data_IF_818602990693
#
_entry.id   IF_818602990693
#
_cell.length_a   1.000
_cell.length_b   1.000
_cell.length_c   1.000
_cell.angle_alpha   90.00
_cell.angle_beta   90.00
_cell.angle_gamma   90.00
#
_symmetry.space_group_name_H-M   'P 1'
#
loop_
_entity.id
_entity.type
_entity.pdbx_description
1 polymer ?
#
# COMPACT_ATOMS: atom_id res chain seq x y z
N UNK A 1 -36.22 -8.70 -130.72
CA UNK A 1 -36.82 -9.71 -131.02
C UNK A 1 -37.74 -9.33 -129.80
N UNK A 2 -39.29 -9.79 -130.23
CA UNK A 2 -40.22 -9.93 -129.10
C UNK A 2 -39.32 -10.35 -127.38
N UNK A 3 -39.72 -10.58 -126.53
CA UNK A 3 -40.98 -10.23 -125.73
C UNK A 3 -41.04 -9.79 -124.50
N UNK A 4 -42.23 -10.22 -123.42
CA UNK A 4 -42.85 -9.20 -122.43
C UNK A 4 -42.44 -9.62 -120.96
N UNK A 5 -42.78 -7.94 -120.40
CA UNK A 5 -43.16 -8.59 -118.91
C UNK A 5 -43.30 -9.71 -117.82
N UNK A 6 -42.90 -9.75 -116.63
CA UNK A 6 -44.25 -9.91 -115.59
C UNK A 6 -43.62 -9.24 -114.52
N UNK A 7 -44.71 -8.20 -113.85
CA UNK A 7 -44.84 -7.95 -112.40
C UNK A 7 -45.44 -8.91 -111.67
N UNK A 8 -44.60 -9.05 -110.46
CA UNK A 8 -45.79 -9.23 -109.07
C UNK A 8 -45.38 -9.21 -108.04
N UNK A 9 -46.18 -9.01 -107.12
CA UNK A 9 -45.93 -8.93 -105.62
C UNK A 9 -45.74 -8.34 -104.83
N UNK A 10 -46.95 -7.06 -104.43
CA UNK A 10 -46.69 -6.60 -102.88
C UNK A 10 -46.27 -7.93 -102.02
N UNK A 11 -45.48 -7.56 -101.68
CA UNK A 11 -45.03 -8.21 -99.91
C UNK A 11 -44.33 -6.96 -99.06
N UNK A 12 -45.57 -7.05 -97.65
CA UNK A 12 -45.42 -6.44 -96.65
C UNK A 12 -44.32 -7.07 -96.06
N UNK A 13 -43.13 -6.36 -95.63
CA UNK A 13 -42.40 -6.86 -93.74
C UNK A 13 -42.60 -5.82 -92.85
N UNK A 14 -42.98 -5.63 -91.51
CA UNK A 14 -42.64 -5.69 -90.27
C UNK A 14 -42.56 -4.32 -89.89
N UNK A 15 -42.53 -3.93 -88.58
CA UNK A 15 -42.50 -2.70 -87.89
C UNK A 15 -40.65 -2.60 -87.57
N UNK A 16 -40.23 -1.98 -87.96
CA UNK A 16 -38.56 -1.59 -87.46
C UNK A 16 -38.42 -1.57 -86.15
N UNK A 17 -38.03 -2.51 -85.19
CA UNK A 17 -37.74 -1.89 -83.88
C UNK A 17 -36.82 -1.11 -83.65
N UNK A 18 -37.68 -0.02 -83.41
CA UNK A 18 -36.94 1.33 -82.92
C UNK A 18 -35.94 1.55 -81.65
N UNK A 19 -34.40 1.50 -82.55
CA UNK A 19 -34.06 1.43 -81.34
C UNK A 19 -33.89 2.87 -80.79
N UNK A 20 -34.07 2.93 -79.25
CA UNK A 20 -34.50 3.74 -78.26
C UNK A 20 -32.71 4.40 -78.26
N UNK A 21 -32.65 5.22 -78.96
CA UNK A 21 -31.14 5.91 -78.64
C UNK A 21 -31.53 7.09 -77.50
N UNK A 22 -31.00 6.41 -76.25
CA UNK A 22 -31.01 7.05 -75.55
C UNK A 22 -30.46 8.56 -74.78
N UNK A 23 -31.23 9.48 -74.85
CA UNK A 23 -31.26 10.86 -75.23
C UNK A 23 -29.76 11.21 -73.61
N UNK A 24 -28.33 12.12 -74.07
CA UNK A 24 -27.84 11.84 -73.67
C UNK A 24 -27.79 12.63 -71.97
N UNK A 25 -29.11 13.57 -72.31
CA UNK A 25 -28.79 13.86 -70.87
C UNK A 25 -29.88 12.90 -69.92
N UNK A 26 -30.06 11.83 -70.50
CA UNK A 26 -30.48 10.29 -69.39
C UNK A 26 -29.46 9.98 -68.45
N UNK A 27 -28.40 9.76 -69.97
CA UNK A 27 -27.42 9.37 -69.14
C UNK A 27 -26.17 9.89 -68.53
N UNK A 28 -26.64 11.22 -68.47
CA UNK A 28 -25.98 12.08 -67.76
C UNK A 28 -27.05 11.91 -66.20
N UNK A 29 -28.10 12.04 -66.08
CA UNK A 29 -28.85 12.23 -64.95
C UNK A 29 -28.58 10.63 -64.17
N UNK A 30 -28.17 9.35 -64.93
CA UNK A 30 -27.91 8.15 -64.17
C UNK A 30 -26.69 8.18 -63.76
N UNK A 31 -25.87 8.95 -64.44
CA UNK A 31 -24.24 9.01 -64.22
C UNK A 31 -24.09 10.20 -63.02
N UNK A 32 -24.95 11.55 -62.80
CA UNK A 32 -24.93 11.81 -62.14
C UNK A 32 -25.83 11.52 -60.37
N UNK A 33 -26.80 10.50 -60.82
CA UNK A 33 -27.62 9.66 -59.96
C UNK A 33 -26.40 8.73 -59.22
N UNK A 34 -25.56 8.16 -59.99
CA UNK A 34 -24.86 6.67 -59.43
C UNK A 34 -23.38 7.29 -58.48
N UNK A 35 -22.83 8.72 -59.16
CA UNK A 35 -22.02 9.65 -58.68
C UNK A 35 -22.75 10.50 -57.15
N UNK A 36 -23.67 10.39 -56.90
CA UNK A 36 -24.51 10.63 -55.44
C UNK A 36 -24.23 9.88 -54.55
N UNK A 37 -24.46 8.61 -55.26
CA UNK A 37 -24.80 7.31 -54.30
C UNK A 37 -23.78 6.67 -53.84
N UNK A 38 -22.72 6.85 -54.79
CA UNK A 38 -21.45 6.78 -54.57
C UNK A 38 -20.71 7.39 -53.29
N UNK A 39 -21.30 9.19 -53.49
CA UNK A 39 -20.42 9.94 -52.18
C UNK A 39 -21.34 9.37 -50.93
N UNK A 40 -22.64 8.95 -50.92
CA UNK A 40 -23.38 9.14 -49.93
C UNK A 40 -22.87 7.54 -49.11
N UNK A 41 -22.42 6.68 -50.22
CA UNK A 41 -21.78 5.21 -49.34
C UNK A 41 -20.51 5.50 -48.53
N UNK A 42 -19.16 6.37 -49.92
CA UNK A 42 -18.09 6.87 -49.04
C UNK A 42 -18.28 7.45 -47.79
N UNK A 43 -19.30 8.22 -48.01
CA UNK A 43 -19.58 9.11 -46.15
C UNK A 43 -19.99 8.66 -45.07
N UNK A 44 -20.78 7.44 -45.33
CA UNK A 44 -21.51 6.75 -44.34
C UNK A 44 -20.10 5.36 -44.19
N UNK A 45 -19.28 4.58 -45.05
CA UNK A 45 -18.29 4.50 -44.86
C UNK A 45 -17.50 5.10 -44.06
N UNK A 46 -17.11 6.01 -44.41
CA UNK A 46 -16.25 6.85 -43.62
C UNK A 46 -16.66 6.79 -42.31
N UNK A 47 -17.80 7.76 -41.72
CA UNK A 47 -18.49 7.66 -40.86
C UNK A 47 -18.13 6.52 -40.02
N UNK A 48 -18.13 5.13 -40.20
CA UNK A 48 -18.70 4.05 -39.76
C UNK A 48 -16.81 3.54 -39.14
N UNK A 49 -15.94 3.99 -40.30
CA UNK A 49 -14.44 3.54 -40.00
C UNK A 49 -13.80 4.68 -39.02
N UNK A 50 -14.21 6.07 -39.03
CA UNK A 50 -14.06 7.23 -38.25
C UNK A 50 -14.62 7.22 -36.75
N UNK A 51 -15.67 6.10 -36.46
CA UNK A 51 -16.42 5.64 -35.26
C UNK A 51 -15.69 4.42 -34.82
N UNK A 52 -14.79 3.70 -35.63
CA UNK A 52 -14.24 2.35 -34.49
C UNK A 52 -12.72 2.36 -35.06
N UNK A 53 -12.22 2.09 -36.70
CA UNK A 53 -10.79 2.16 -36.75
C UNK A 53 -9.90 3.26 -36.51
N UNK A 54 -10.75 4.21 -36.55
CA UNK A 54 -9.81 5.81 -36.88
C UNK A 54 -10.81 6.69 -35.72
N UNK A 55 -11.25 5.90 -34.25
CA UNK A 55 -11.75 6.46 -33.14
C UNK A 55 -10.84 7.26 -32.12
N UNK A 56 -11.55 8.03 -31.65
CA UNK A 56 -10.68 8.85 -30.60
C UNK A 56 -10.24 8.31 -29.25
N UNK A 57 -11.08 7.17 -29.08
CA UNK A 57 -10.94 6.18 -28.06
C UNK A 57 -10.20 5.02 -28.05
N UNK A 58 -9.62 5.11 -29.55
CA UNK A 58 -8.53 4.01 -29.71
C UNK A 58 -6.88 4.36 -28.50
N UNK A 59 -6.50 5.67 -28.77
CA UNK A 59 -5.32 5.06 -27.93
C UNK A 59 -5.32 5.25 -26.23
N UNK A 60 -6.95 5.90 -25.73
CA UNK A 60 -7.25 5.43 -24.60
C UNK A 60 -6.96 4.01 -24.33
N UNK A 61 -7.72 3.15 -25.10
CA UNK A 61 -8.26 1.51 -24.92
C UNK A 61 -6.92 0.67 -25.30
N UNK A 62 -6.08 1.37 -25.92
CA UNK A 62 -4.51 1.04 -25.62
C UNK A 62 -3.60 1.12 -24.82
N UNK A 63 -3.93 2.23 -24.30
CA UNK A 63 -3.30 2.07 -22.89
C UNK A 63 -3.75 1.73 -21.58
N UNK A 64 -5.00 1.67 -21.42
CA UNK A 64 -5.75 0.70 -20.39
C UNK A 64 -5.38 -0.45 -20.83
N UNK A 65 -5.58 -1.51 -21.88
CA UNK A 65 -4.92 -2.34 -22.41
C UNK A 65 -3.33 -2.87 -22.47
N UNK A 66 -2.70 -1.92 -22.41
CA UNK A 66 -1.09 -1.92 -21.94
C UNK A 66 -1.01 -2.18 -20.34
N UNK A 67 -1.47 -1.23 -19.31
CA UNK A 67 -1.70 -1.45 -18.19
C UNK A 67 -2.31 -2.59 -18.11
N UNK A 68 -3.24 -3.36 -18.35
CA UNK A 68 -3.80 -4.62 -18.30
C UNK A 68 -3.06 -5.41 -18.52
N UNK A 69 -2.16 -5.45 -19.63
CA UNK A 69 -1.04 -6.45 -19.79
C UNK A 69 -0.24 -6.54 -19.07
N UNK A 70 0.29 -5.49 -17.80
CA UNK A 70 1.45 -5.44 -16.90
C UNK A 70 2.40 -4.76 -17.73
N UNK A 71 2.56 -4.36 -19.01
CA UNK A 71 3.57 -3.53 -19.51
C UNK A 71 3.64 -2.00 -18.84
N UNK A 72 4.20 -2.26 -17.39
CA UNK A 72 4.64 -0.87 -17.14
C UNK A 72 5.01 0.35 -17.86
N UNK A 73 6.29 0.10 -18.44
CA UNK A 73 7.77 0.78 -19.32
C UNK A 73 6.88 1.29 -20.63
N UNK A 74 6.07 0.55 -21.29
CA UNK A 74 5.00 0.73 -22.64
C UNK A 74 4.20 1.85 -21.61
N UNK A 75 3.47 1.66 -20.70
CA UNK A 75 2.23 2.58 -20.21
C UNK A 75 3.03 4.03 -19.52
N UNK A 76 4.31 3.81 -18.97
CA UNK A 76 4.91 4.98 -18.58
C UNK A 76 5.56 5.87 -20.35
N UNK A 77 5.99 5.45 -20.55
CA UNK A 77 6.36 6.22 -21.97
C UNK A 77 5.20 6.96 -22.46
N UNK A 78 3.98 6.79 -22.36
CA UNK A 78 2.57 6.91 -22.50
C UNK A 78 1.95 8.40 -22.05
N UNK A 79 2.64 8.05 -20.72
CA UNK A 79 2.03 9.26 -19.25
C UNK A 79 3.02 10.12 -19.35
N UNK A 80 4.00 10.49 -20.23
CA UNK A 80 5.06 11.36 -20.16
C UNK A 80 5.63 12.10 -18.51
N UNK A 81 5.22 10.98 -17.37
CA UNK A 81 5.25 12.07 -16.29
C UNK A 81 6.59 12.91 -15.97
N UNK A 82 6.59 13.87 -14.96
CA UNK A 82 8.20 14.22 -14.18
C UNK A 82 8.88 13.65 -12.97
N UNK A 83 8.55 11.96 -13.02
CA UNK A 83 9.05 11.06 -11.84
C UNK A 83 10.23 11.65 -11.41
N UNK A 84 11.49 11.90 -10.50
CA UNK A 84 12.55 11.03 -10.40
C UNK A 84 12.70 9.58 -10.37
N UNK A 85 14.02 8.70 -10.86
CA UNK A 85 13.77 7.63 -10.66
C UNK A 85 13.19 6.91 -8.72
N UNK A 86 13.69 7.30 -8.16
CA UNK A 86 12.77 7.00 -7.15
C UNK A 86 11.46 6.91 -7.07
N UNK A 87 10.76 8.04 -7.63
CA UNK A 87 9.30 7.73 -7.48
C UNK A 87 9.01 7.18 -8.69
N UNK A 88 10.00 6.48 -9.45
CA UNK A 88 9.45 5.60 -10.66
C UNK A 88 9.32 3.64 -10.45
N UNK A 89 10.18 3.65 -8.75
CA UNK A 89 10.56 2.27 -8.46
C UNK A 89 9.86 1.07 -8.98
N UNK A 90 8.41 1.51 -8.38
CA UNK A 90 6.82 0.22 -8.84
C UNK A 90 6.19 0.31 -10.36
N UNK A 91 7.38 1.60 -10.93
CA UNK A 91 6.72 1.47 -12.49
C UNK A 91 7.64 0.82 -13.17
N UNK A 92 7.74 -0.34 -13.48
CA UNK A 92 8.71 -0.95 -13.96
C UNK A 92 7.72 -2.50 -14.29
N UNK A 93 8.17 -3.18 -15.69
CA UNK A 93 7.74 -3.99 -16.30
C UNK A 93 7.53 -5.67 -15.08
N UNK A 94 9.16 -5.54 -14.25
CA UNK A 94 9.39 -6.41 -13.03
C UNK A 94 7.89 -6.53 -11.59
N UNK A 95 7.94 -5.44 -11.48
CA UNK A 95 6.98 -5.55 -10.46
C UNK A 95 5.38 -5.12 -10.80
N UNK A 96 5.17 -3.97 -11.68
CA UNK A 96 4.45 -4.36 -12.54
C UNK A 96 3.32 -5.06 -13.12
N UNK A 97 4.03 -6.23 -13.05
CA UNK A 97 3.96 -7.70 -13.99
C UNK A 97 3.19 -8.28 -13.19
N UNK A 98 3.50 -8.60 -12.11
CA UNK A 98 2.90 -9.09 -11.03
C UNK A 98 1.51 -8.98 -10.28
N UNK A 99 1.43 -7.55 -10.40
CA UNK A 99 0.14 -6.65 -9.93
C UNK A 99 -1.02 -7.57 -10.14
N UNK A 100 -2.16 -7.38 -8.99
CA UNK A 100 -3.09 -8.02 -9.53
C UNK A 100 -4.26 -6.57 -9.41
N UNK A 101 -5.49 -7.47 -9.71
CA UNK A 101 -6.47 -5.89 -10.24
C UNK A 101 -5.99 -5.16 -11.03
N UNK A 102 -5.54 -5.50 -12.16
CA UNK A 102 -4.91 -4.67 -13.44
C UNK A 102 -6.25 -4.28 -14.20
N UNK A 103 -6.56 -3.29 -14.72
CA UNK A 103 -7.77 -2.65 -15.90
C UNK A 103 -7.63 -3.65 -16.59
N UNK A 104 -9.05 -3.95 -16.71
CA UNK A 104 -9.50 -4.92 -18.25
C UNK A 104 -10.69 -4.97 -18.52
N UNK A 105 -10.82 -5.11 -19.49
CA UNK A 105 -12.11 -5.51 -20.75
C UNK A 105 -12.56 -3.87 -20.86
N UNK A 106 -11.84 -3.07 -21.22
CA UNK A 106 -11.79 -0.90 -21.46
C UNK A 106 -12.96 -1.10 -22.58
N UNK A 107 -13.94 -0.17 -22.07
CA UNK A 107 -15.18 0.41 -23.25
C UNK A 107 -15.55 1.61 -23.35
N UNK A 108 -15.30 1.93 -24.58
CA UNK A 108 -15.69 3.60 -24.95
C UNK A 108 -17.23 3.94 -24.64
N UNK A 109 -17.59 4.69 -23.97
CA UNK A 109 -19.02 5.20 -23.49
C UNK A 109 -18.84 5.97 -24.41
N UNK A 110 -18.40 6.98 -25.09
CA UNK A 110 -18.36 8.27 -25.11
C UNK A 110 -17.45 8.74 -26.16
N UNK A 111 -17.46 10.15 -27.04
CA UNK A 111 -16.72 10.58 -27.57
C UNK A 111 -17.42 12.01 -27.63
N UNK A 112 -16.24 13.14 -26.88
CA UNK A 112 -17.09 14.07 -27.56
C UNK A 112 -16.26 15.49 -27.70
N UNK A 113 -15.78 15.73 -29.01
CA UNK A 113 -15.02 16.61 -29.65
C UNK A 113 -15.02 18.46 -28.91
N UNK A 114 -14.25 18.75 -28.33
CA UNK A 114 -13.92 20.17 -28.19
C UNK A 114 -13.95 20.97 -29.41
N UNK A 115 -15.04 21.65 -29.06
CA UNK A 115 -14.93 22.94 -30.40
C UNK A 115 -14.29 24.25 -30.27
N UNK A 116 -14.07 23.83 -31.71
CA UNK A 116 -12.56 25.09 -32.45
C UNK A 116 -11.16 24.37 -31.46
N UNK A 117 -11.06 23.21 -31.14
CA UNK A 117 -9.99 22.71 -30.93
C UNK A 117 -9.51 21.51 -31.45
N UNK A 118 -8.52 20.64 -31.11
CA UNK A 118 -7.73 19.73 -31.77
C UNK A 118 -8.00 18.70 -30.86
N UNK A 119 -8.81 18.43 -29.54
CA UNK A 119 -9.03 17.72 -28.92
C UNK A 119 -10.17 17.04 -28.56
N UNK A 120 -10.03 16.14 -28.42
CA UNK A 120 -11.66 15.33 -27.52
C UNK A 120 -11.34 14.52 -26.27
N UNK A 121 -12.42 14.36 -25.69
CA UNK A 121 -12.93 13.69 -24.29
C UNK A 121 -13.12 12.40 -24.83
N UNK A 122 -12.71 11.54 -24.26
CA UNK A 122 -13.47 9.94 -24.44
C UNK A 122 -13.72 9.34 -22.91
N UNK A 123 -14.87 9.17 -22.93
CA UNK A 123 -15.36 8.23 -21.38
C UNK A 123 -15.30 7.13 -21.95
N UNK A 124 -14.46 6.57 -20.71
CA UNK A 124 -14.37 4.94 -20.98
C UNK A 124 -14.65 4.62 -19.97
N UNK A 125 -15.30 3.38 -19.89
CA UNK A 125 -15.28 2.27 -18.08
C UNK A 125 -14.36 1.49 -18.56
N UNK A 126 -13.83 0.67 -17.62
CA UNK A 126 -13.24 -0.93 -17.51
C UNK A 126 -13.35 -1.92 -16.14
N UNK A 127 -13.46 -2.34 -15.83
CA UNK A 127 -13.01 -3.58 -14.74
C UNK A 127 -11.37 -3.36 -14.34
N UNK A 128 -11.69 -3.37 -12.63
CA UNK A 128 -10.51 -3.03 -12.06
C UNK A 128 -10.95 -3.98 -10.61
N UNK A 129 -10.25 -5.30 -10.75
CA UNK A 129 -10.64 -6.11 -9.34
C UNK A 129 -11.71 -6.35 -9.31
N UNK A 130 -12.68 -6.61 -10.31
CA UNK A 130 -14.13 -6.29 -10.05
C UNK A 130 -14.83 -5.94 -9.93
N UNK A 131 -14.27 -4.21 -9.79
CA UNK A 131 -15.23 -2.68 -9.93
C UNK A 131 -15.17 -1.95 -11.05
N UNK A 132 -16.11 -1.90 -11.68
CA UNK A 132 -16.58 -0.85 -12.75
C UNK A 132 -15.94 0.45 -12.28
N UNK A 133 -14.68 0.87 -12.90
CA UNK A 133 -14.18 2.05 -12.98
C UNK A 133 -14.47 3.00 -13.98
N UNK A 134 -14.47 4.22 -13.91
CA UNK A 134 -15.60 5.14 -15.01
C UNK A 134 -13.78 6.35 -15.14
N UNK A 135 -13.80 7.10 -15.66
CA UNK A 135 -13.01 8.09 -16.16
C UNK A 135 -12.94 8.54 -17.41
N UNK A 136 -12.59 10.01 -17.83
CA UNK A 136 -12.57 10.58 -18.92
C UNK A 136 -11.09 11.06 -18.92
N UNK A 137 -10.58 10.40 -20.37
CA UNK A 137 -9.36 10.81 -20.76
C UNK A 137 -9.29 11.98 -22.33
N UNK A 138 -8.26 12.33 -22.42
CA UNK A 138 -7.98 13.38 -23.22
C UNK A 138 -7.35 12.78 -24.22
N UNK A 139 -7.69 13.15 -25.55
CA UNK A 139 -6.89 13.20 -26.71
C UNK A 139 -6.91 14.04 -27.41
N UNK A 140 -5.40 14.00 -28.37
CA UNK A 140 -5.78 15.33 -29.56
C UNK A 140 -4.97 14.77 -30.80
N UNK A 141 -5.81 15.67 -31.59
CA UNK A 141 -5.32 15.36 -33.26
C UNK A 141 -4.26 15.36 -33.84
N UNK A 142 -3.48 14.16 -34.00
CA UNK A 142 -1.88 14.27 -34.60
C UNK A 142 -2.06 14.47 -35.82
N UNK A 143 -2.89 15.01 -36.95
CA UNK A 143 -2.76 14.97 -38.00
C UNK A 143 -3.99 14.27 -38.81
N UNK A 144 -3.49 13.68 -39.80
CA UNK A 144 -4.63 12.71 -40.31
C UNK A 144 -4.33 11.22 -41.13
N UNK A 145 -4.44 10.61 -41.13
CA UNK A 145 -4.25 9.28 -41.66
C UNK A 145 -5.10 8.62 -43.35
N UNK A 146 -4.20 8.09 -44.08
CA UNK A 146 -4.78 8.44 -45.67
C UNK A 146 -5.69 9.15 -45.55
N UNK A 147 -5.25 10.57 -45.41
CA UNK A 147 -5.90 12.17 -45.99
C UNK A 147 -7.35 12.00 -45.17
N UNK A 148 -7.48 11.08 -45.07
CA UNK A 148 -9.26 11.29 -44.62
C UNK A 148 -9.29 11.08 -43.11
N UNK A 149 -8.43 10.28 -42.17
CA UNK A 149 -9.16 9.97 -41.02
C UNK A 149 -8.39 10.82 -40.02
N UNK A 150 -8.85 11.16 -38.94
CA UNK A 150 -8.01 11.77 -37.70
C UNK A 150 -7.19 10.81 -37.27
N UNK A 151 -6.08 10.79 -37.06
CA UNK A 151 -5.27 10.81 -36.15
C UNK A 151 -4.98 11.36 -34.65
N UNK A 152 -5.48 10.20 -33.79
CA UNK A 152 -5.88 10.31 -32.05
C UNK A 152 -4.35 10.07 -31.37
N UNK A 153 -3.68 10.95 -30.82
CA UNK A 153 -2.81 10.60 -29.43
C UNK A 153 -3.89 10.96 -28.28
N UNK A 154 -2.96 10.30 -27.08
CA UNK A 154 -3.42 9.96 -25.88
C UNK A 154 -2.54 11.49 -25.53
N UNK A 155 -3.32 12.60 -25.04
CA UNK A 155 -2.73 13.40 -24.04
C UNK A 155 -2.14 12.73 -22.83
N UNK A 156 -0.86 12.75 -22.61
CA UNK A 156 -0.33 11.96 -21.75
C UNK A 156 -0.58 12.01 -19.91
N UNK A 157 -1.54 10.55 -20.00
CA UNK A 157 -2.49 10.62 -18.45
C UNK A 157 -1.48 11.02 -17.49
N UNK A 158 -1.75 11.58 -16.15
CA UNK A 158 -0.86 11.45 -15.26
C UNK A 158 -0.97 9.68 -14.80
N UNK A 159 0.05 9.36 -13.29
CA UNK A 159 0.13 8.72 -12.94
C UNK A 159 -0.15 9.01 -11.45
N UNK A 160 -1.04 7.96 -11.40
CA UNK A 160 -1.56 7.43 -9.35
C UNK A 160 -1.52 7.86 -8.47
N UNK A 161 -1.89 8.05 -7.48
CA UNK A 161 -0.64 7.97 -6.51
C UNK A 161 -1.62 7.30 -5.01
N UNK A 162 -0.60 6.72 -4.41
CA UNK A 162 -1.20 6.23 -3.17
C UNK A 162 -0.88 6.94 -2.08
N UNK A 163 -1.86 7.50 -1.62
CA UNK A 163 -1.70 8.30 -0.22
C UNK A 163 -1.40 7.75 1.21
N UNK A 164 -0.35 7.81 2.19
CA UNK A 164 0.02 7.44 3.51
C UNK A 164 -0.38 8.08 3.81
N UNK A 165 -2.05 8.76 4.26
CA UNK A 165 -2.61 9.72 5.93
C UNK A 165 -1.82 9.93 7.24
N UNK A 166 -1.68 8.67 7.77
CA UNK A 166 -1.07 8.55 8.81
C UNK A 166 0.01 8.37 9.03
N UNK A 167 0.95 8.32 7.83
CA UNK A 167 2.13 8.12 7.93
C UNK A 167 3.15 9.05 8.14
N UNK A 168 2.15 10.87 8.49
CA UNK A 168 2.68 11.80 8.76
C UNK A 168 3.75 12.36 9.96
N UNK A 169 2.91 11.07 10.85
CA UNK A 169 3.94 10.90 12.61
C UNK A 169 5.43 10.06 12.57
N UNK A 170 5.59 9.11 11.10
CA UNK A 170 6.94 8.59 11.25
C UNK A 170 7.98 9.31 10.42
N UNK A 171 9.16 8.90 11.07
CA UNK A 171 10.54 9.74 10.13
C UNK A 171 10.17 10.29 9.13
N UNK A 172 11.12 11.17 8.94
CA UNK A 172 10.85 12.07 7.70
C UNK A 172 11.58 11.36 6.05
N UNK A 173 12.62 10.34 6.44
CA UNK A 173 12.92 9.46 5.71
C UNK A 173 12.28 8.09 5.75
N UNK A 174 11.49 7.84 6.49
CA UNK A 174 10.61 6.65 6.52
C UNK A 174 10.29 5.71 5.32
N UNK A 175 10.34 4.43 5.24
CA UNK A 175 10.15 3.61 3.90
C UNK A 175 9.02 3.01 3.94
N UNK A 176 8.32 2.00 3.11
CA UNK A 176 7.20 1.12 3.12
C UNK A 176 7.72 0.28 2.57
N UNK A 177 7.18 -1.06 2.44
CA UNK A 177 7.40 -2.38 1.43
C UNK A 177 5.85 -2.51 0.38
N UNK A 178 6.43 -2.16 -0.92
CA UNK A 178 5.33 -2.62 -1.30
C UNK A 178 5.17 -4.04 -2.28
N UNK A 179 4.45 -4.84 -2.55
CA UNK A 179 4.77 -6.02 -3.12
C UNK A 179 6.07 -6.37 -3.02
N UNK A 180 6.50 -6.69 -1.66
CA UNK A 180 8.60 -6.85 -1.55
C UNK A 180 9.11 -5.79 -1.97
N UNK A 181 8.69 -4.53 -2.63
CA UNK A 181 10.21 -3.57 -2.81
C UNK A 181 9.98 -2.39 -1.83
N UNK A 182 11.16 -2.29 -1.73
CA UNK A 182 11.57 -0.97 -0.54
C UNK A 182 11.03 0.39 -1.89
N UNK A 183 10.03 1.32 -1.34
CA UNK A 183 9.48 2.80 -1.87
C UNK A 183 10.17 3.99 -0.49
N UNK A 184 10.60 4.49 -0.96
CA UNK A 184 10.55 6.00 0.01
C UNK A 184 9.63 7.07 -0.77
N UNK A 185 8.36 6.97 0.24
CA UNK A 185 7.89 7.65 0.24
C UNK A 185 7.72 9.12 -0.13
N UNK A 186 7.12 9.71 -1.48
CA UNK A 186 7.52 11.68 -1.55
C UNK A 186 6.69 11.99 -0.75
N UNK A 187 7.13 13.48 -0.08
CA UNK A 187 6.75 14.10 1.14
C UNK A 187 6.61 15.29 0.34
N UNK A 188 5.31 16.05 0.31
CA UNK A 188 4.75 17.53 -0.16
C UNK A 188 4.95 18.41 0.62
N UNK A 189 4.81 19.54 1.19
CA UNK A 189 4.65 20.18 2.50
C UNK A 189 3.85 20.44 2.82
N UNK A 190 2.09 19.92 2.60
CA UNK A 190 1.22 19.94 2.80
C UNK A 190 0.35 18.79 2.36
N UNK A 191 1.10 18.00 1.78
CA UNK A 191 0.43 16.66 1.51
C UNK A 191 1.00 15.01 2.44
N UNK A 192 -0.03 14.25 2.07
CA UNK A 192 -0.08 13.46 2.73
C UNK A 192 1.48 12.49 2.22
N UNK A 193 2.39 11.98 3.09
CA UNK A 193 3.14 10.80 1.86
C UNK A 193 2.71 9.98 1.33
N UNK A 194 3.32 10.11 -0.12
CA UNK A 194 2.83 8.71 -1.30
C UNK A 194 3.54 8.17 -2.42
N UNK A 195 3.50 7.40 -2.71
CA UNK A 195 3.95 6.51 -3.93
C UNK A 195 3.69 6.33 -5.25
N UNK A 196 4.21 6.59 -5.76
CA UNK A 196 3.44 6.18 -7.60
C UNK A 196 3.33 5.36 -8.09
N UNK A 197 2.51 4.42 -8.10
CA UNK A 197 1.97 3.44 -8.41
C UNK A 197 0.57 3.50 -9.92
N UNK A 198 0.86 2.38 -10.92
CA UNK A 198 -0.16 2.00 -11.92
C UNK A 198 -1.01 1.58 -11.18
N UNK A 199 -2.89 1.56 -11.76
CA UNK A 199 -3.86 0.93 -11.13
C UNK A 199 -3.94 -0.77 -10.82
N UNK A 200 -3.66 -0.97 -10.07
CA UNK A 200 -4.12 -2.45 -9.56
C UNK A 200 -3.79 -2.67 -7.65
N UNK A 201 -3.76 -3.59 -7.16
CA UNK A 201 -3.94 -4.28 -6.08
C UNK A 201 -2.69 -4.36 -5.90
N UNK A 202 -2.35 -3.59 -4.23
CA UNK A 202 -0.79 -3.93 -3.73
C UNK A 202 -1.22 -3.84 -2.41
N UNK A 203 -0.31 -4.93 -1.76
CA UNK A 203 0.20 -5.15 -0.32
C UNK A 203 1.19 -4.47 -0.15
N UNK A 204 1.04 -3.21 1.01
CA UNK A 204 1.44 -2.55 1.55
C UNK A 204 1.97 -2.95 3.06
N UNK A 205 3.31 -2.56 3.13
CA UNK A 205 4.03 -3.32 5.03
C UNK A 205 5.09 -1.92 5.21
N UNK A 206 5.70 -2.03 6.50
CA UNK A 206 7.00 -1.11 6.39
C UNK A 206 7.61 -2.54 6.71
N UNK A 207 9.18 -2.07 6.85
CA UNK A 207 10.28 -2.55 6.72
C UNK A 207 10.40 -3.87 7.60
N UNK A 208 10.86 -4.81 7.66
CA UNK A 208 11.35 -5.61 9.01
C UNK A 208 11.93 -5.10 10.53
N UNK A 209 11.19 -5.16 11.56
CA UNK A 209 11.16 -4.23 12.09
C UNK A 209 12.07 -5.26 13.27
N UNK A 210 12.30 -6.44 12.82
CA UNK A 210 13.24 -8.02 13.44
C UNK A 210 12.35 -8.66 14.71
N UNK A 211 12.48 -9.26 14.95
CA UNK A 211 12.17 -10.25 16.29
C UNK A 211 10.93 -10.12 16.92
N UNK A 212 10.89 -8.83 17.35
CA UNK A 212 9.99 -8.02 18.17
C UNK A 212 9.35 -7.30 17.85
N UNK A 213 9.50 -6.58 16.82
CA UNK A 213 8.21 -5.90 15.78
C UNK A 213 7.85 -6.54 14.92
N UNK A 214 6.32 -6.22 14.72
CA UNK A 214 5.67 -7.05 13.15
C UNK A 214 5.02 -5.74 12.98
N UNK A 215 4.59 -5.86 11.83
CA UNK A 215 3.79 -4.56 10.43
C UNK A 215 2.98 -5.29 10.14
N UNK A 216 1.37 -4.59 9.91
CA UNK A 216 0.37 -5.15 9.30
C UNK A 216 0.68 -5.38 7.98
N UNK A 217 0.05 -6.12 6.99
CA UNK A 217 -0.05 -5.96 5.46
C UNK A 217 -1.64 -5.35 5.70
N UNK A 218 -1.46 -4.19 4.77
CA UNK A 218 -2.21 -3.42 4.31
C UNK A 218 -2.39 -3.54 2.54
N UNK A 219 -3.81 -3.74 2.47
CA UNK A 219 -3.88 -4.60 0.78
C UNK A 219 -4.31 -2.93 0.33
N UNK A 220 -4.28 -2.16 -1.05
CA UNK A 220 -4.70 -1.16 -1.43
C UNK A 220 -4.65 -1.20 -2.87
N UNK A 221 -5.82 -0.72 -2.85
CA UNK A 221 -6.40 -0.35 -4.55
C UNK A 221 -5.93 0.81 -5.23
N UNK A 222 -5.18 1.19 -6.12
CA UNK A 222 -4.55 1.99 -6.93
C UNK A 222 -5.49 2.21 -7.92
N UNK A 223 -6.54 3.45 -7.77
CA UNK A 223 -7.76 3.70 -8.81
C UNK A 223 -6.85 4.17 -10.13
N UNK A 224 -7.81 4.73 -11.09
CA UNK A 224 -7.53 5.24 -12.79
C UNK A 224 -6.61 5.92 -12.48
N UNK A 225 -5.92 6.49 -13.87
CA UNK A 225 -4.77 7.72 -13.78
C UNK A 225 -5.25 9.07 -12.76
N UNK A 226 -4.24 9.08 -12.02
CA UNK A 226 -4.16 10.56 -11.64
C UNK A 226 -5.15 10.65 -10.11
N UNK A 227 -5.75 8.74 -10.30
CA UNK A 227 -6.43 8.58 -8.77
C UNK A 227 -5.92 8.89 -7.30
N UNK A 228 -6.28 9.73 -6.41
CA UNK A 228 -5.51 9.03 -4.79
C UNK A 228 -6.12 8.31 -4.38
N UNK A 229 -5.38 6.98 -4.19
CA UNK A 229 -5.89 6.36 -3.28
C UNK A 229 -5.59 6.34 -1.49
N UNK A 230 -6.01 5.92 -0.94
CA UNK A 230 -6.02 5.58 0.62
C UNK A 230 -5.42 3.95 1.26
N UNK A 231 -3.99 3.93 1.59
CA UNK A 231 -3.26 3.12 2.33
C UNK A 231 -4.17 3.34 3.64
N UNK A 232 -4.21 2.13 4.33
CA UNK A 232 -5.04 2.20 5.63
C UNK A 232 -6.61 2.75 4.99
N UNK A 233 -7.78 1.20 6.03
CA UNK A 233 -9.09 1.32 5.47
C UNK A 233 -10.63 2.21 5.40
N UNK A 234 -11.59 2.70 4.90
CA UNK A 234 -12.08 3.63 5.25
C UNK A 234 -12.44 3.86 6.31
N UNK A 235 -12.60 2.75 7.33
CA UNK A 235 -12.54 2.64 8.50
C UNK A 235 -11.68 3.03 9.89
N UNK A 236 -10.80 3.21 9.65
CA UNK A 236 -9.34 3.38 10.29
C UNK A 236 -8.64 2.87 11.31
N UNK A 237 -9.49 1.83 11.91
CA UNK A 237 -8.21 0.78 12.35
C UNK A 237 -6.97 -0.37 12.24
N UNK A 238 -6.88 -0.19 10.77
CA UNK A 238 -5.62 -0.68 10.03
C UNK A 238 -4.75 0.35 10.10
N UNK A 239 -3.66 0.49 10.96
CA UNK A 239 -2.75 1.72 10.93
C UNK A 239 -1.58 0.72 10.13
N UNK A 240 -1.23 1.63 9.74
CA UNK A 240 0.45 0.84 8.98
C UNK A 240 1.65 1.28 10.28
N UNK A 241 1.74 0.54 11.24
CA UNK A 241 2.34 0.61 12.18
C UNK A 241 3.11 -0.72 12.96
N UNK A 242 4.52 -0.31 13.43
CA UNK A 242 4.92 -1.66 14.06
C UNK A 242 4.01 -1.88 15.20
N UNK A 243 3.68 -3.07 15.68
CA UNK A 243 3.23 -3.87 17.12
C UNK A 243 4.63 -4.58 17.45
N UNK A 244 4.03 -4.85 19.01
CA UNK A 244 5.29 -5.60 19.63
C UNK A 244 4.42 -7.00 19.32
N UNK A 245 5.61 -8.21 19.05
CA UNK A 245 5.46 -9.43 18.78
C UNK A 245 4.91 -10.01 20.25
N UNK A 246 4.26 -11.39 20.22
CA UNK A 246 4.46 -12.47 21.44
C UNK A 246 5.91 -12.77 21.80
N UNK A 247 7.10 -12.79 21.11
CA UNK A 247 8.02 -13.12 21.38
C UNK A 247 9.10 -12.03 21.79
N UNK A 248 8.33 -10.50 21.84
CA UNK A 248 8.91 -9.36 22.42
C UNK A 248 8.32 -9.53 24.48
N UNK A 249 7.32 -9.97 24.41
CA UNK A 249 6.28 -10.48 25.82
C UNK A 249 7.42 -11.10 26.54
N UNK A 250 7.60 -12.61 25.97
CA UNK A 250 8.06 -13.95 26.49
C UNK A 250 9.67 -12.83 26.57
N UNK A 251 10.53 -12.14 26.01
CA UNK A 251 11.62 -12.07 26.10
C UNK A 251 11.80 -11.07 27.37
N UNK A 252 10.87 -9.84 26.98
CA UNK A 252 10.76 -8.72 28.54
C UNK A 252 10.27 -9.32 29.62
N UNK A 253 9.51 -10.48 29.81
CA UNK A 253 9.00 -11.17 31.29
C UNK A 253 10.46 -11.83 31.07
N UNK A 254 11.50 -12.56 30.30
CA UNK A 254 12.43 -13.23 30.98
C UNK A 254 13.14 -12.49 31.54
N UNK A 255 13.84 -10.77 30.81
CA UNK A 255 14.74 -10.15 31.37
C UNK A 255 14.44 -9.80 33.19
N UNK A 256 13.12 -9.26 33.42
CA UNK A 256 12.84 -9.17 34.36
C UNK A 256 12.58 -10.42 35.30
N UNK A 257 12.14 -11.65 35.30
CA UNK A 257 12.77 -12.30 35.59
C UNK A 257 14.18 -12.69 36.00
N UNK A 258 15.43 -12.88 35.22
CA UNK A 258 16.61 -13.11 34.81
C UNK A 258 17.09 -11.64 35.87
N UNK A 259 16.57 -10.10 35.98
CA UNK A 259 16.87 -9.50 36.76
C UNK A 259 16.90 -9.53 38.65
N UNK A 260 15.55 -10.17 38.61
CA UNK A 260 15.03 -10.66 39.98
C UNK A 260 15.71 -11.98 40.38
N UNK A 261 16.39 -12.90 39.79
CA UNK A 261 17.18 -14.01 40.18
C UNK A 261 18.07 -13.44 40.54
N UNK A 262 19.06 -12.82 39.69
CA UNK A 262 20.21 -11.86 40.53
C UNK A 262 20.20 -10.87 41.63
N UNK A 263 18.65 -10.15 41.75
CA UNK A 263 18.62 -9.42 43.21
C UNK A 263 18.71 -10.80 44.27
N UNK A 264 18.30 -11.42 44.40
CA UNK A 264 17.96 -13.02 45.17
C UNK A 264 19.43 -13.58 45.05
N UNK A 265 19.77 -13.36 44.37
CA UNK A 265 21.15 -14.13 44.42
C UNK A 265 22.19 -13.43 45.20
N UNK A 266 21.90 -11.78 45.30
CA UNK A 266 22.88 -11.16 45.53
C UNK A 266 22.95 -11.71 47.17
N UNK A 267 24.23 -11.37 47.79
CA UNK A 267 24.56 -11.34 48.88
C UNK A 267 24.79 -10.00 49.70
N UNK A 268 24.35 -9.23 48.72
CA UNK A 268 24.42 -7.38 49.11
C UNK A 268 22.79 -7.18 49.67
N UNK A 269 22.85 -6.21 50.96
CA UNK A 269 21.66 -5.66 51.36
C UNK A 269 21.27 -4.91 50.85
N UNK A 270 21.66 -4.38 49.75
CA UNK A 270 20.88 -2.76 48.98
C UNK A 270 21.48 -3.23 47.57
N UNK A 271 21.44 -4.37 46.90
CA UNK A 271 21.56 -4.70 45.73
C UNK A 271 21.13 -3.42 44.72
N UNK A 272 22.52 -3.11 43.78
CA UNK A 272 21.94 -2.36 42.70
C UNK A 272 21.02 -2.30 41.51
N UNK A 273 19.99 -1.91 41.63
CA UNK A 273 18.83 -2.05 40.56
C UNK A 273 17.79 -2.99 40.94
N UNK A 274 17.79 -2.76 42.29
CA UNK A 274 16.53 -4.05 43.51
C UNK A 274 15.93 -3.08 44.55
N UNK A 275 15.14 -1.93 43.52
CA UNK A 275 14.97 -1.41 43.75
C UNK A 275 13.94 -1.75 45.57
N UNK A 276 12.44 -2.36 45.36
CA UNK A 276 12.14 -2.79 46.13
C UNK A 276 12.87 -3.45 47.75
N UNK A 277 13.84 -4.31 47.08
CA UNK A 277 14.39 -5.08 48.16
C UNK A 277 15.30 -3.86 49.19
N UNK A 278 16.03 -3.08 48.32
CA UNK A 278 16.98 -2.12 48.84
C UNK A 278 16.33 -1.03 49.65
N UNK A 279 14.89 -0.70 49.18
CA UNK A 279 14.17 0.22 50.43
C UNK A 279 13.52 -0.71 51.22
N UNK A 280 13.66 -2.08 51.11
CA UNK A 280 13.30 -2.42 52.51
C UNK A 280 14.08 -2.27 53.45
N UNK A 281 15.68 -2.85 53.20
CA UNK A 281 16.86 -2.33 53.89
C UNK A 281 17.37 -1.21 54.31
N UNK A 282 16.99 -0.58 53.77
CA UNK A 282 16.53 1.06 54.72
C UNK A 282 15.51 1.42 55.70
N UNK A 283 14.83 0.04 55.82
CA UNK A 283 13.73 0.93 56.77
C UNK A 283 13.90 0.03 57.60
N UNK A 284 15.08 -1.78 58.31
CA UNK A 284 15.64 -2.40 59.05
C UNK A 284 15.75 -1.33 60.08
N UNK A 285 15.57 -1.37 61.60
CA UNK A 285 16.05 -0.92 62.29
C UNK A 285 17.02 -1.67 63.12
N UNK A 286 17.78 -1.78 62.87
CA UNK A 286 19.10 -2.76 63.20
C UNK A 286 19.81 -1.61 63.97
N UNK A 287 19.90 -2.53 65.32
CA UNK A 287 21.18 -2.09 66.19
C UNK A 287 21.93 -1.82 65.64
N UNK A 288 22.73 -0.51 65.89
CA UNK A 288 23.73 -0.48 65.51
C UNK A 288 25.09 -0.94 66.09
N UNK A 289 24.96 -1.66 67.50
CA UNK A 289 25.60 -2.35 67.95
C UNK A 289 25.42 -4.20 68.01
N UNK A 290 24.75 -4.46 66.21
CA UNK A 290 25.01 -5.49 66.21
C UNK A 290 25.64 -5.68 64.80
N UNK A 291 26.63 -6.39 64.21
CA UNK A 291 27.20 -7.17 63.20
C UNK A 291 26.19 -8.24 62.29
N UNK A 292 25.96 -7.78 61.35
CA UNK A 292 25.00 -8.01 60.04
C UNK A 292 26.07 -8.84 59.05
N UNK A 293 26.05 -10.60 59.62
CA UNK A 293 26.51 -11.43 58.80
C UNK A 293 26.14 -11.79 58.07
N UNK A 294 26.92 -12.98 56.90
CA UNK A 294 25.92 -13.96 56.16
C UNK A 294 24.58 -13.36 55.85
N UNK A 295 24.37 -12.32 54.94
CA UNK A 295 23.32 -11.87 54.23
C UNK A 295 22.86 -12.44 52.95
N UNK A 296 21.64 -12.77 52.97
CA UNK A 296 20.78 -12.93 51.65
C UNK A 296 19.38 -12.89 51.72
N UNK A 297 19.22 -12.77 50.42
CA UNK A 297 17.71 -12.95 50.39
C UNK A 297 17.04 -14.07 50.17
N UNK A 298 16.08 -14.61 50.02
CA UNK A 298 15.09 -15.73 49.84
C UNK A 298 13.93 -15.50 49.08
N UNK A 299 13.21 -16.08 48.40
CA UNK A 299 12.10 -16.01 47.76
C UNK A 299 11.19 -17.09 48.40
N UNK A 300 10.17 -16.00 49.14
CA UNK A 300 9.33 -16.95 50.07
C UNK A 300 8.24 -17.82 49.04
N UNK A 301 7.76 -16.71 48.42
CA UNK A 301 6.50 -16.91 47.13
C UNK A 301 7.01 -16.69 45.94
N UNK A 302 7.29 -17.02 44.85
CA UNK A 302 7.18 -17.00 44.04
C UNK A 302 5.77 -15.97 43.03
N UNK A 303 6.71 -14.77 42.75
CA UNK A 303 5.58 -13.46 41.55
C UNK A 303 5.31 -14.39 40.80
N UNK A 304 3.57 -13.83 40.41
CA UNK A 304 3.40 -13.26 38.78
C UNK A 304 4.24 -12.54 38.50
N UNK A 305 4.63 -13.03 37.12
CA UNK A 305 5.81 -12.17 35.97
C UNK A 305 4.90 -11.97 34.69
N UNK A 306 3.60 -10.51 34.37
CA UNK A 306 3.22 -10.92 32.98
C UNK A 306 3.63 -9.57 32.52
N UNK A 307 4.10 -9.67 31.10
CA UNK A 307 4.28 -9.06 29.90
C UNK A 307 2.88 -8.45 29.82
N UNK A 308 2.77 -7.53 29.47
CA UNK A 308 1.57 -6.82 28.21
C UNK A 308 1.82 -6.12 27.41
N UNK A 309 1.38 -6.11 25.96
CA UNK A 309 1.09 -4.72 25.26
C UNK A 309 0.86 -3.56 26.00
N UNK A 310 1.31 -2.28 25.79
CA UNK A 310 0.50 -1.09 26.11
C UNK A 310 -0.48 -0.62 25.20
N UNK A 311 -1.57 -0.52 25.70
CA UNK A 311 -3.29 -0.37 25.26
C UNK A 311 -2.62 1.32 24.11
N UNK A 312 -2.78 1.24 22.58
CA UNK A 312 -2.85 2.22 22.02
C UNK A 312 -3.02 3.59 22.44
N UNK A 313 -2.22 4.47 23.10
CA UNK A 313 -2.43 5.71 23.05
C UNK A 313 -1.39 6.58 23.08
N UNK A 314 -0.71 7.01 21.83
CA UNK A 314 -0.82 8.15 21.50
C UNK A 314 -1.09 8.19 19.72
N UNK A 315 -1.37 9.85 19.57
CA UNK A 315 -2.12 9.75 18.00
C UNK A 315 -0.32 10.35 17.56
N UNK A 316 0.87 9.74 17.79
CA UNK A 316 2.34 10.60 17.84
C UNK A 316 2.72 9.39 17.88
N UNK A 317 3.65 9.06 16.73
CA UNK A 317 4.36 7.89 16.86
C UNK A 317 5.24 7.77 17.18
N UNK A 318 5.29 7.42 18.61
CA UNK A 318 5.93 6.88 19.88
C UNK A 318 6.03 5.18 19.38
N UNK A 319 7.11 4.94 20.13
CA UNK A 319 7.44 3.29 19.68
C UNK A 319 6.37 2.87 20.28
N UNK A 320 6.24 1.06 20.39
CA UNK A 320 5.51 0.16 20.91
C UNK A 320 5.71 0.00 22.06
N UNK A 321 5.45 0.00 23.13
CA UNK A 321 6.00 -0.12 24.68
C UNK A 321 5.33 -1.35 25.24
N UNK A 322 6.02 -2.17 26.05
CA UNK A 322 5.73 -3.51 26.50
C UNK A 322 5.88 -2.61 28.04
N UNK A 323 4.70 -3.29 28.50
CA UNK A 323 4.95 -3.45 30.44
C UNK A 323 4.88 -4.37 31.34
N UNK A 324 6.33 -4.73 31.77
CA UNK A 324 6.01 -6.15 32.67
C UNK A 324 5.42 -6.14 34.29
N UNK A 325 4.73 -6.71 34.58
CA UNK A 325 3.98 -6.25 35.88
C UNK A 325 4.43 -7.13 36.87
N UNK A 326 5.28 -7.42 38.09
CA UNK A 326 5.32 -8.52 39.01
C UNK A 326 4.41 -8.20 39.94
N UNK A 327 3.81 -8.88 40.13
CA UNK A 327 3.04 -8.94 41.52
C UNK A 327 2.89 -10.31 42.33
N UNK A 328 2.45 -10.51 43.70
CA UNK A 328 2.12 -11.15 44.62
C UNK A 328 3.08 -12.40 44.90
N UNK A 329 4.37 -11.85 44.83
CA UNK A 329 5.40 -12.30 44.73
C UNK A 329 5.60 -11.62 46.44
N UNK A 330 6.83 -12.37 47.06
CA UNK A 330 7.08 -12.69 48.49
C UNK A 330 8.74 -12.85 48.66
N UNK A 331 9.66 -11.67 49.20
CA UNK A 331 11.18 -12.02 49.63
C UNK A 331 11.37 -11.78 50.88
N UNK A 332 12.08 -12.32 52.00
CA UNK A 332 12.27 -12.71 53.15
C UNK A 332 14.09 -11.80 53.19
N UNK A 333 14.03 -11.13 54.06
CA UNK A 333 16.06 -11.01 54.51
C UNK A 333 16.22 -11.88 55.57
N UNK A 334 17.11 -12.47 55.19
CA UNK A 334 17.72 -13.22 56.05
C UNK A 334 18.88 -12.93 56.27
N UNK A 335 19.64 -13.18 58.36
CA UNK A 335 20.90 -12.99 58.03
C UNK A 335 21.55 -13.38 59.41
N UNK A 336 22.74 -13.68 59.63
CA UNK A 336 23.37 -14.19 61.29
C UNK A 336 23.49 -13.07 62.02
N UNK A 337 23.16 -12.63 62.81
CA UNK A 337 22.97 -11.55 63.63
C UNK A 337 24.22 -11.72 64.42
N UNK A 338 25.38 -10.70 64.94
CA UNK A 338 26.42 -11.20 66.55
C UNK A 338 26.40 -9.24 67.03
N UNK A 339 26.25 -9.86 68.57
CA UNK A 339 25.81 -8.37 68.98
C UNK A 339 28.12 -8.11 69.22
N UNK A 340 27.97 -6.64 69.19
CA UNK A 340 29.25 -6.40 69.13
C UNK A 340 29.95 -6.67 70.68
N UNK A 341 29.41 -6.81 71.55
CA UNK A 341 29.95 -7.05 73.05
C UNK A 341 30.15 -8.85 73.86
N UNK A 342 29.80 -9.44 72.63
CA UNK A 342 29.50 -11.38 72.48
C UNK A 342 30.84 -11.51 73.15
N UNK A 343 31.39 -11.74 74.11
CA UNK A 343 32.20 -12.38 74.95
C UNK A 343 32.90 -13.60 73.88
N UNK A 344 33.69 -14.07 73.24
CA UNK A 344 34.19 -14.88 72.04
C UNK A 344 33.84 -16.42 73.32
N UNK A 345 34.23 -16.10 74.44
CA UNK A 345 33.82 -17.61 75.62
C UNK A 345 32.22 -17.86 75.78
N UNK A 346 31.17 -16.60 75.93
CA UNK A 346 29.48 -17.10 76.22
C UNK A 346 29.23 -18.12 75.04
N UNK A 347 28.85 -19.05 75.10
CA UNK A 347 28.77 -20.13 74.36
C UNK A 347 27.39 -19.96 73.72
N UNK A 348 26.43 -18.68 72.80
CA UNK A 348 26.10 -18.85 72.54
C UNK A 348 26.77 -18.67 71.49
N UNK A 349 25.77 -19.58 70.35
CA UNK A 349 26.13 -19.88 68.81
C UNK A 349 25.53 -18.94 68.14
N UNK A 350 26.03 -18.16 66.65
CA UNK A 350 25.18 -17.05 66.32
C UNK A 350 24.28 -18.29 65.37
N UNK A 351 23.48 -17.98 64.81
CA UNK A 351 22.33 -18.16 64.14
C UNK A 351 21.88 -17.51 63.53
N UNK A 352 21.08 -17.90 62.11
CA UNK A 352 20.62 -16.94 61.09
C UNK A 352 19.06 -16.90 61.43
N UNK A 353 18.70 -15.49 61.48
CA UNK A 353 17.55 -15.19 61.72
C UNK A 353 17.06 -14.51 60.86
N UNK A 354 15.60 -15.01 60.06
CA UNK A 354 15.07 -14.29 59.29
C UNK A 354 14.72 -12.24 60.01
N UNK A 355 15.24 -11.23 59.31
CA UNK A 355 15.03 -9.95 59.35
C UNK A 355 13.63 -9.23 59.15
N UNK A 356 12.76 -9.57 60.23
CA UNK A 356 11.16 -9.43 60.23
C UNK A 356 10.60 -9.26 58.97
N UNK A 357 9.01 -9.34 58.75
CA UNK A 357 8.07 -9.24 57.91
C UNK A 357 8.65 -9.39 56.67
N UNK A 358 7.85 -10.34 55.78
CA UNK A 358 8.33 -10.60 54.01
C UNK A 358 7.97 -8.97 53.40
N UNK A 359 9.04 -8.92 52.79
CA UNK A 359 8.50 -7.82 51.33
C UNK A 359 7.77 -8.46 50.49
N UNK A 360 6.36 -7.68 50.10
CA UNK A 360 5.46 -7.81 48.49
C UNK A 360 6.42 -7.96 47.18
N UNK A 361 6.79 -8.17 46.66
CA UNK A 361 6.95 -7.62 44.73
C UNK A 361 6.07 -7.94 44.80
N UNK A 362 5.79 -6.13 44.52
CA UNK A 362 4.44 -5.49 43.49
C UNK A 362 5.16 -4.40 42.88
N UNK A 363 5.64 -4.28 41.40
CA UNK A 363 6.60 -3.37 40.63
C UNK A 363 6.31 -3.59 39.15
N UNK A 364 6.46 -2.28 38.47
CA UNK A 364 6.38 -2.17 37.08
C UNK A 364 7.75 -2.00 36.39
N UNK A 365 7.79 -2.81 35.87
CA UNK A 365 9.05 -2.37 34.32
C UNK A 365 8.64 -2.36 33.25
N UNK A 366 8.62 -1.24 32.49
CA UNK A 366 8.79 -1.03 31.04
C UNK A 366 9.52 -1.07 30.36
N UNK A 367 9.65 -1.54 28.69
CA UNK A 367 10.32 -1.77 27.91
C UNK A 367 10.25 -1.23 26.41
N UNK A 368 10.77 -0.43 25.64
CA UNK A 368 10.89 -0.28 24.37
C UNK A 368 11.14 -0.81 23.81
N UNK A 369 11.20 -1.62 22.33
CA UNK A 369 12.00 -1.87 21.20
C UNK A 369 12.49 -0.53 20.50
N UNK A 370 14.11 -0.78 20.41
CA UNK A 370 14.85 0.04 19.78
C UNK A 370 16.44 -0.84 19.21
N UNK A 371 16.58 -0.34 17.68
CA UNK A 371 17.20 -1.08 17.15
C UNK A 371 17.41 -2.53 16.91
N UNK A 372 15.54 -2.77 17.13
CA UNK A 372 15.57 -4.99 17.40
C UNK A 372 15.89 -4.79 18.91
N UNK A 373 16.57 -4.66 20.24
CA UNK A 373 16.92 -4.79 20.80
C UNK A 373 15.45 -4.08 21.90
N UNK A 374 14.92 -5.26 23.34
CA UNK A 374 14.34 -4.84 24.13
C UNK A 374 15.36 -3.58 25.05
N UNK A 375 14.69 -2.54 25.67
CA UNK A 375 15.65 -1.27 26.34
C UNK A 375 14.70 -1.18 27.30
N UNK A 376 15.09 -1.46 28.76
CA UNK A 376 14.36 -0.92 30.00
C UNK A 376 14.07 0.61 29.73
N UNK A 377 13.17 1.14 29.51
CA UNK A 377 12.76 2.80 29.97
C UNK A 377 12.35 2.83 31.66
N UNK A 378 13.05 4.06 32.08
CA UNK A 378 12.99 4.59 33.49
C UNK A 378 12.29 5.45 33.51
N UNK A 379 11.11 5.48 34.18
CA UNK A 379 10.01 6.49 34.00
C UNK A 379 10.49 8.27 34.96
N UNK A 380 11.50 8.32 34.82
CA UNK A 380 12.37 9.47 35.60
C UNK A 380 11.80 11.03 35.08
#
# INVERSE_FOLDING_TARGET
MTQPTPTPGVQAPQPGRRRRTVSPTVVVGIVAGAVVLLVVLAVGARAVLSATVFSAGRPVVAYLETLGAGDAEAALAMSAPGLSPDQSVLLTNEVYGEVEARPSSPHVDGVQREDGTDRAFVTVTWDEGGQEVFDVFTVRRAGRELVLFDRWELVPPPVSRASLPRARDLPPDFTVVVDGVEVAPSVGSDEAPWFAAFPGRYDVTLPDGGPFLEAPTVPVLVGGPGDTSFVGGVDGDELLRHAVTDAALEAAATQVTQSLDACVASADAAPEGCGEMSERYATLDLDPEVDVEDFAWELTDPPLIVAERDGHSSSTGAPPTITVTVEDGTVEATATLRRVDDDPGSGSSPRAVALDDEVALDYEVRFEVRDGELVEVDDR
#
